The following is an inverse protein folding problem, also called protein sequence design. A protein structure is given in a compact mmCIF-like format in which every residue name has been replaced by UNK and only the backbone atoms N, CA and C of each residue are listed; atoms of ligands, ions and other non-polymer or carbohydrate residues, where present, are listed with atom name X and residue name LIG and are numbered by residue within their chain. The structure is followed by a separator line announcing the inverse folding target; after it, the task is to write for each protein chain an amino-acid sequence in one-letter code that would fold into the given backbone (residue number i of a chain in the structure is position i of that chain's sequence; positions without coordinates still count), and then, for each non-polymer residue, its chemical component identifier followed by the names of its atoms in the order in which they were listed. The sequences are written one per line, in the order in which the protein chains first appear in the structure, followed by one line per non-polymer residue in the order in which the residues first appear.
data_IF_324554248935
#
_entry.id   IF_324554248935
#
_cell.length_a   1.000
_cell.length_b   1.000
_cell.length_c   1.000
_cell.angle_alpha   90.00
_cell.angle_beta   90.00
_cell.angle_gamma   90.00
#
_symmetry.space_group_name_H-M   'P 1'
#
loop_
_entity.id
_entity.type
_entity.pdbx_description
1 polymer ?
#
# COMPACT_ATOMS: atom_id res chain seq x y z
N UNK A 1 2.45 22.44 -4.13
CA UNK A 1 2.13 22.69 -5.81
C UNK A 1 2.11 21.32 -6.33
N UNK A 2 3.14 19.96 -5.20
CA UNK A 2 3.16 18.89 -5.36
C UNK A 2 2.03 17.88 -5.82
N UNK A 3 1.17 18.07 -4.68
CA UNK A 3 0.03 17.50 -4.81
C UNK A 3 -1.14 17.82 -6.27
N UNK A 4 -0.93 19.57 -6.94
CA UNK A 4 -1.48 19.67 -8.08
C UNK A 4 -0.73 18.66 -8.97
N UNK A 5 0.43 18.85 -9.17
CA UNK A 5 1.32 17.88 -10.29
C UNK A 5 0.98 16.34 -10.08
N UNK A 6 0.08 15.84 -9.07
CA UNK A 6 -0.42 14.54 -9.16
C UNK A 6 -1.57 14.48 -9.68
N UNK A 7 -2.40 15.34 -8.97
CA UNK A 7 -3.93 15.06 -9.16
C UNK A 7 -4.57 15.62 -10.43
N UNK A 8 -4.09 16.62 -11.05
CA UNK A 8 -4.49 17.36 -12.31
C UNK A 8 -4.17 16.63 -13.44
N UNK A 9 -2.99 16.18 -13.73
CA UNK A 9 -3.07 15.20 -14.86
C UNK A 9 -3.59 13.66 -14.83
N UNK A 10 -4.22 13.26 -13.57
CA UNK A 10 -4.77 12.22 -13.33
C UNK A 10 -5.99 11.93 -12.17
N UNK A 11 -7.31 13.05 -12.77
CA UNK A 11 -8.34 13.38 -11.61
C UNK A 11 -8.95 11.70 -11.42
N UNK A 12 -8.77 10.73 -12.18
CA UNK A 12 -9.79 9.71 -12.47
C UNK A 12 -8.77 9.03 -11.33
N UNK A 13 -7.67 8.68 -11.19
CA UNK A 13 -6.92 7.98 -10.60
C UNK A 13 -6.82 8.53 -8.79
N UNK A 14 -6.81 9.93 -8.82
CA UNK A 14 -7.08 10.35 -7.74
C UNK A 14 -7.95 10.05 -7.05
N UNK A 15 -9.57 10.26 -7.56
CA UNK A 15 -10.48 10.06 -7.04
C UNK A 15 -10.63 8.31 -6.59
N UNK A 16 -9.72 7.56 -7.50
CA UNK A 16 -9.81 6.22 -7.20
C UNK A 16 -9.09 5.52 -6.22
N UNK A 17 -8.11 6.54 -5.78
CA UNK A 17 -6.40 6.64 -4.87
C UNK A 17 -7.30 7.34 -3.36
N UNK A 18 -8.11 8.33 -3.56
CA UNK A 18 -8.62 8.34 -2.30
C UNK A 18 -9.74 7.87 -1.83
N UNK A 19 -10.68 6.66 -2.30
CA UNK A 19 -11.62 5.63 -2.31
C UNK A 19 -10.81 4.83 -1.76
N UNK A 20 -9.32 4.09 -2.32
CA UNK A 20 -8.59 3.24 -1.94
C UNK A 20 -8.10 3.38 -0.14
N UNK A 21 -7.48 4.54 -0.28
CA UNK A 21 -7.04 4.98 1.39
C UNK A 21 -8.35 4.84 2.14
N UNK A 22 -9.53 5.37 2.01
CA UNK A 22 -10.43 5.42 2.93
C UNK A 22 -10.67 3.48 3.46
N UNK A 23 -10.77 3.21 1.94
CA UNK A 23 -11.18 1.54 2.25
C UNK A 23 -10.24 0.91 2.74
N UNK A 24 -8.87 1.11 2.76
CA UNK A 24 -7.80 0.25 3.31
C UNK A 24 -7.59 0.55 5.24
N UNK A 25 -7.92 1.49 5.06
CA UNK A 25 -7.91 2.44 6.43
C UNK A 25 -9.42 1.77 7.23
N UNK A 26 -10.44 1.68 7.03
CA UNK A 26 -11.40 0.68 7.65
C UNK A 26 -11.01 -0.66 7.54
N UNK A 27 -10.80 -1.43 6.92
CA UNK A 27 -10.30 -2.46 6.71
C UNK A 27 -9.14 -2.76 7.75
N UNK A 28 -8.07 -2.04 7.54
CA UNK A 28 -7.10 -1.90 8.78
C UNK A 28 -7.44 -1.70 10.02
N UNK A 29 -8.59 -0.88 10.45
CA UNK A 29 -9.34 -0.40 11.31
C UNK A 29 -10.14 -2.16 11.78
N UNK A 30 -10.52 -2.64 11.35
CA UNK A 30 -11.56 -3.60 11.44
C UNK A 30 -10.69 -4.82 11.66
N UNK A 31 -9.75 -5.25 11.33
CA UNK A 31 -8.94 -6.22 11.17
C UNK A 31 -7.00 -6.13 12.23
N UNK A 32 -7.29 -4.94 12.46
CA UNK A 32 -6.60 -4.75 13.62
C UNK A 32 -6.61 -3.13 14.44
N UNK A 33 -7.67 -3.34 14.97
CA UNK A 33 -8.27 -2.52 15.95
C UNK A 33 -7.09 -1.90 16.71
N UNK A 34 -5.95 -2.55 17.07
CA UNK A 34 -5.18 -1.11 18.30
C UNK A 34 -3.87 -0.96 17.47
N UNK A 35 -3.76 -1.51 16.15
CA UNK A 35 -2.05 -1.21 15.25
C UNK A 35 -2.15 -0.63 14.11
N UNK A 36 -3.49 -0.46 13.98
CA UNK A 36 -3.95 0.41 12.30
C UNK A 36 -3.38 1.66 12.15
N UNK A 37 -2.87 2.45 13.09
CA UNK A 37 -2.02 3.89 13.20
C UNK A 37 -1.41 4.07 14.01
N UNK A 38 -0.73 2.92 14.30
CA UNK A 38 0.44 3.11 14.67
C UNK A 38 1.92 2.21 14.02
N UNK A 39 3.26 1.97 14.57
CA UNK A 39 4.32 1.44 13.82
C UNK A 39 3.87 0.25 13.58
N UNK A 40 3.01 -0.73 14.31
CA UNK A 40 2.97 -2.45 14.52
C UNK A 40 2.13 -3.03 13.58
N UNK A 41 1.73 -4.22 13.39
CA UNK A 41 1.85 -5.35 12.33
C UNK A 41 0.18 -4.33 11.36
N UNK A 42 -0.88 -4.02 12.08
CA UNK A 42 -1.56 -3.26 11.68
C UNK A 42 -1.84 -2.25 10.22
N UNK A 43 -0.34 -1.32 10.84
CA UNK A 43 -0.60 -0.72 9.90
C UNK A 43 0.58 -0.94 8.65
N UNK A 44 1.48 -1.79 8.76
CA UNK A 44 1.86 -2.96 7.83
C UNK A 44 0.97 -3.52 6.76
N UNK A 45 0.15 -3.85 7.66
CA UNK A 45 -1.06 -4.58 6.87
C UNK A 45 -1.55 -3.33 5.83
N UNK A 46 -1.85 -2.62 6.55
CA UNK A 46 -2.59 -0.69 5.85
C UNK A 46 -2.01 -0.45 4.61
N UNK A 47 -0.79 -0.22 5.13
CA UNK A 47 -0.33 0.16 3.58
C UNK A 47 0.41 -0.55 2.75
N UNK A 48 0.59 -2.04 3.20
CA UNK A 48 0.50 -3.01 1.32
C UNK A 48 -0.96 -3.52 1.09
N UNK A 49 -2.06 -3.19 2.04
CA UNK A 49 -3.24 -3.13 1.02
C UNK A 49 -3.62 -2.18 0.63
N UNK A 50 -3.60 -0.84 1.39
CA UNK A 50 -3.61 0.63 0.48
C UNK A 50 -2.87 0.84 -0.99
N UNK A 51 -1.80 -0.01 -1.39
CA UNK A 51 -1.56 -0.30 -2.48
C UNK A 51 -1.72 -1.14 -3.40
N UNK A 52 -2.01 -2.10 -2.88
CA UNK A 52 -2.86 -3.35 -4.30
C UNK A 52 -4.31 -2.66 -4.20
N UNK A 53 -4.77 -2.22 -3.26
CA UNK A 53 -6.47 -1.11 -3.53
C UNK A 53 -6.47 0.27 -4.87
N UNK A 54 -5.23 0.53 -4.28
CA UNK A 54 -5.06 1.72 -5.70
C UNK A 54 -4.69 1.22 -6.86
N UNK A 55 -3.89 0.12 -7.04
CA UNK A 55 -3.59 -0.84 -7.78
C UNK A 55 -4.66 -1.59 -8.67
N UNK A 56 -4.83 -2.13 -7.97
CA UNK A 56 -6.64 -2.47 -8.43
C UNK A 56 -7.51 -1.81 -9.26
N UNK A 57 -7.73 -0.60 -8.32
CA UNK A 57 -8.60 0.34 -9.23
C UNK A 57 -8.46 1.16 -10.21
N UNK A 58 -7.09 1.33 -10.33
CA UNK A 58 -6.69 2.21 -11.03
C UNK A 58 -5.92 0.85 -12.35
N UNK A 59 -5.89 -0.18 -12.11
CA UNK A 59 -5.62 -1.08 -13.07
C UNK A 59 -6.98 -1.18 -13.93
N UNK A 60 -7.77 -0.99 -13.66
CA UNK A 60 -9.38 -1.53 -14.14
C UNK A 60 -9.58 -0.28 -15.61
N UNK A 61 -8.88 0.72 -15.09
CA UNK A 61 -9.10 1.84 -16.19
C UNK A 61 -7.63 2.19 -17.15
N UNK A 62 -6.85 1.84 -16.81
CA UNK A 62 -5.41 1.79 -17.23
C UNK A 62 -4.32 0.55 -17.34
N UNK A 63 -3.39 0.85 -17.92
CA UNK A 63 -2.38 -0.53 -18.12
C UNK A 63 -1.70 -0.26 -16.29
N UNK A 64 -1.54 -1.83 -15.88
CA UNK A 64 -0.51 -1.91 -14.63
C UNK A 64 0.37 -1.28 -14.76
N UNK A 65 1.68 -0.61 -15.29
CA UNK A 65 2.41 -0.21 -15.64
C UNK A 65 2.14 1.63 -15.19
N UNK A 66 1.40 2.27 -15.90
CA UNK A 66 0.57 3.54 -15.48
C UNK A 66 0.20 3.65 -14.10
N UNK A 67 -0.47 2.67 -13.42
CA UNK A 67 -1.59 2.21 -12.67
C UNK A 67 -0.16 2.31 -11.24
N UNK A 68 1.12 1.71 -11.19
CA UNK A 68 2.29 1.23 -10.76
C UNK A 68 3.22 2.53 -10.63
N UNK A 69 2.78 3.17 -11.19
CA UNK A 69 3.86 4.99 -11.45
C UNK A 69 2.99 5.55 -10.52
N UNK A 70 1.78 5.68 -10.67
CA UNK A 70 0.60 6.65 -9.91
C UNK A 70 0.72 6.25 -8.75
N UNK A 71 0.61 5.01 -8.07
CA UNK A 71 0.75 4.23 -6.59
C UNK A 71 1.81 4.70 -5.86
N UNK A 72 2.95 4.85 -7.05
CA UNK A 72 4.27 5.02 -5.79
C UNK A 72 4.26 6.70 -5.94
N UNK A 73 4.13 7.35 -6.75
CA UNK A 73 3.89 8.80 -6.62
C UNK A 73 3.04 9.23 -5.63
N UNK A 74 2.26 8.93 -5.55
CA UNK A 74 0.94 9.23 -4.77
C UNK A 74 1.04 8.32 -3.19
N UNK A 75 1.70 7.46 -2.91
CA UNK A 75 2.34 7.28 -1.62
C UNK A 75 3.42 8.19 -1.24
N UNK A 76 4.51 7.67 -2.34
CA UNK A 76 5.52 8.95 -1.80
C UNK A 76 5.35 10.58 -1.09
N UNK A 77 4.13 10.61 -1.92
CA UNK A 77 3.73 12.45 -1.74
C UNK A 77 3.06 12.17 -0.45
N UNK A 78 2.55 10.75 -0.03
CA UNK A 78 2.24 10.83 1.08
C UNK A 78 2.56 10.72 2.52
N UNK A 79 3.84 9.91 1.87
CA UNK A 79 5.12 10.10 3.10
C UNK A 79 6.11 11.52 2.90
N UNK A 80 6.00 12.34 2.17
CA UNK A 80 6.82 13.27 2.11
C UNK A 80 5.58 14.85 2.65
N UNK A 81 4.53 14.30 2.85
CA UNK A 81 3.56 15.27 2.96
C UNK A 81 3.13 15.30 4.83
N UNK A 82 3.25 14.20 5.21
CA UNK A 82 3.53 13.95 6.45
C UNK A 82 4.48 12.89 7.20
N UNK A 83 6.04 13.27 7.35
CA UNK A 83 6.83 12.71 7.64
C UNK A 83 6.51 12.22 8.93
N UNK A 84 7.80 11.13 9.00
CA UNK A 84 7.76 10.50 9.59
C UNK A 84 8.95 10.34 10.35
N UNK A 85 9.24 9.22 11.63
CA UNK A 85 10.85 9.26 11.86
C UNK A 85 11.52 8.21 10.76
N UNK A 86 13.17 8.69 10.63
CA UNK A 86 13.50 7.88 9.20
C UNK A 86 12.92 5.74 9.53
N UNK A 87 13.03 5.85 10.11
CA UNK A 87 13.20 4.04 10.60
C UNK A 87 11.13 4.07 10.08
N UNK A 88 10.27 4.78 10.60
CA UNK A 88 9.03 4.48 10.21
C UNK A 88 8.73 4.81 8.59
N UNK A 89 9.58 5.58 8.41
CA UNK A 89 9.11 6.01 7.25
C UNK A 89 10.00 5.06 6.39
N UNK A 90 10.98 4.15 6.73
CA UNK A 90 11.51 3.29 5.88
C UNK A 90 10.22 1.69 6.06
N UNK A 91 9.89 1.65 7.09
CA UNK A 91 8.98 0.85 7.47
C UNK A 91 7.38 1.53 6.13
N UNK A 92 7.48 2.35 6.26
CA UNK A 92 6.26 2.92 5.13
C UNK A 92 6.54 2.56 4.03
N UNK A 93 7.27 3.03 3.41
CA UNK A 93 7.56 2.91 2.06
C UNK A 93 8.19 1.51 1.63
N UNK A 94 8.64 0.08 2.66
CA UNK A 94 8.85 -0.47 2.59
C UNK A 94 7.84 -1.65 2.51
N UNK A 95 6.07 -1.70 3.11
CA UNK A 95 5.32 -1.97 3.26
C UNK A 95 3.99 -1.33 1.94
N UNK A 96 4.60 -0.36 1.83
CA UNK A 96 3.79 -0.03 0.34
C UNK A 96 4.48 -0.81 -0.79
N UNK A 97 5.59 -0.97 -0.98
CA UNK A 97 6.37 -1.70 -2.22
C UNK A 97 6.01 -2.67 -2.33
N UNK A 98 5.84 -3.54 -1.04
CA UNK A 98 5.48 -4.75 -0.82
C UNK A 98 3.93 -4.93 -1.39
N UNK A 99 3.14 -4.04 -1.15
CA UNK A 99 1.76 -4.45 -1.75
C UNK A 99 1.73 -4.23 -3.19
N UNK A 100 2.88 -3.08 -3.71
CA UNK A 100 2.43 -2.85 -5.03
C UNK A 100 3.42 -4.19 -6.14
N UNK A 101 4.30 -4.89 -5.25
CA UNK A 101 4.75 -5.87 -5.67
C UNK A 101 3.78 -7.10 -5.65
N UNK A 102 2.87 -7.16 -4.91
CA UNK A 102 2.31 -8.64 -4.77
C UNK A 102 1.23 -8.45 -5.36
N UNK A 103 0.74 -7.16 -5.60
CA UNK A 103 -0.36 -6.72 -6.89
C UNK A 103 0.13 -7.24 -8.28
N UNK A 104 1.61 -6.88 -8.65
CA UNK A 104 2.27 -7.30 -9.93
C UNK A 104 2.38 -8.83 -10.04
N UNK A 105 2.95 -9.63 -9.48
CA UNK A 105 2.69 -10.55 -9.23
C UNK A 105 1.58 -11.82 -9.77
N UNK A 106 0.53 -11.14 -8.98
CA UNK A 106 -0.60 -11.35 -9.29
C UNK A 106 -1.54 -11.48 -11.19
N UNK A 107 -1.02 -9.89 -11.31
CA UNK A 107 -1.47 -9.95 -12.82
C UNK A 107 -0.79 -11.11 -13.83
N UNK A 108 -0.32 -11.85 -14.31
CA UNK A 108 -0.07 -13.45 -15.08
C UNK A 108 -1.32 -14.20 -14.89
N UNK A 109 -1.33 -14.30 -13.47
CA UNK A 109 -2.67 -15.31 -12.87
C UNK A 109 -3.76 -14.93 -13.47
N UNK A 110 -4.78 -13.60 -13.19
CA UNK A 110 -5.74 -12.71 -12.72
C UNK A 110 -5.70 -11.46 -13.91
N UNK A 111 -6.51 -11.60 -14.79
CA UNK A 111 -7.27 -10.64 -15.47
C UNK A 111 -7.68 -9.03 -14.55
N UNK A 112 -6.81 -7.99 -14.93
CA UNK A 112 -7.31 -6.75 -13.91
C UNK A 112 -8.30 -6.35 -13.70
N UNK A 113 -9.10 -6.91 -14.41
CA UNK A 113 -10.73 -6.36 -14.46
C UNK A 113 -11.18 -7.42 -12.88
N UNK A 114 -10.61 -8.06 -12.75
CA UNK A 114 -11.44 -9.38 -12.04
C UNK A 114 -10.74 -9.25 -11.17
N UNK A 115 -9.98 -8.89 -10.16
CA UNK A 115 -9.48 -8.17 -8.95
C UNK A 115 -10.97 -7.46 -7.80
N UNK A 116 -10.68 -8.03 -6.76
CA UNK A 116 -11.52 -7.78 -5.76
C UNK A 116 -10.55 -7.79 -4.60
N UNK A 117 -11.78 -6.74 -3.72
CA UNK A 117 -10.62 -6.40 -2.40
C UNK A 117 -10.68 -7.67 -1.78
N UNK A 118 -10.98 -8.20 -1.55
CA UNK A 118 -11.17 -10.23 -0.92
C UNK A 118 -9.94 -10.91 -1.46
N UNK A 119 -9.53 -10.65 -2.76
CA UNK A 119 -8.36 -11.17 -3.10
C UNK A 119 -7.00 -10.55 -2.06
N UNK A 120 -6.42 -9.72 -1.95
CA UNK A 120 -5.66 -9.22 -1.03
C UNK A 120 -5.66 -9.70 0.50
N UNK A 121 -7.49 -9.39 1.26
CA UNK A 121 -6.99 -8.95 1.95
C UNK A 121 -6.93 -9.86 3.04
N UNK A 122 -7.13 -11.55 2.65
CA UNK A 122 -7.07 -12.95 3.04
C UNK A 122 -5.16 -13.19 3.18
N UNK A 123 -4.58 -12.52 2.32
CA UNK A 123 -3.29 -13.00 2.13
C UNK A 123 -2.75 -12.31 2.65
N UNK A 124 -2.59 -10.90 2.88
CA UNK A 124 -1.89 -10.06 3.56
C UNK A 124 -2.38 -10.22 4.95
N UNK A 125 -3.20 -10.50 5.34
CA UNK A 125 -3.48 -11.22 6.83
C UNK A 125 -2.79 -11.96 7.20
N UNK A 126 -2.60 -13.00 6.32
CA UNK A 126 -0.99 -14.03 5.91
C UNK A 126 0.06 -13.82 6.55
N UNK A 127 0.35 -12.64 5.37
CA UNK A 127 1.27 -12.31 5.48
C UNK A 127 2.31 -11.42 7.43
N UNK A 128 0.74 -10.87 7.64
CA UNK A 128 1.36 -10.27 8.73
C UNK A 128 1.56 -11.10 9.75
N UNK A 129 1.45 -12.80 10.13
CA UNK A 129 1.54 -13.72 10.81
C UNK A 129 3.34 -13.73 10.64
N UNK A 130 4.35 -13.85 9.26
CA UNK A 130 5.59 -13.72 9.22
C UNK A 130 6.22 -12.41 9.14
N UNK A 131 5.36 -11.30 9.23
CA UNK A 131 6.21 -9.98 9.37
C UNK A 131 7.57 -9.87 10.38
N UNK A 132 8.27 -9.11 9.85
CA UNK A 132 9.77 -8.69 10.50
C UNK A 132 9.54 -7.41 11.64
N UNK A 133 10.25 -7.10 12.76
CA UNK A 133 10.33 -6.30 13.51
C UNK A 133 12.07 -5.65 12.32
N UNK A 134 11.48 -4.60 11.84
CA UNK A 134 12.35 -3.45 11.83
C UNK A 134 13.26 -3.01 12.87
N UNK A 135 14.47 -3.43 12.53
CA UNK A 135 15.41 -2.72 14.06
C UNK A 135 16.40 -1.46 13.40
N UNK A 136 16.47 -1.82 12.45
CA UNK A 136 17.28 -0.53 11.74
C UNK A 136 17.57 -0.35 9.93
N UNK A 137 18.38 0.81 9.72
CA UNK A 137 17.89 1.83 8.33
C UNK A 137 19.00 0.48 7.25
N UNK A 138 19.59 -0.61 7.79
CA UNK A 138 20.50 -1.58 7.11
C UNK A 138 19.58 -2.63 6.84
N UNK A 139 18.57 -3.09 7.51
CA UNK A 139 17.72 -4.17 7.45
C UNK A 139 16.84 -4.21 6.55
N UNK A 140 17.04 -5.27 5.75
CA UNK A 140 16.23 -5.60 3.92
C UNK A 140 15.50 -6.93 4.30
N UNK A 141 13.93 -6.60 4.55
CA UNK A 141 13.23 -8.13 4.08
C UNK A 141 12.22 -8.37 3.21
N UNK A 142 12.84 -8.04 1.75
CA UNK A 142 12.17 -7.87 0.34
C UNK A 142 10.50 -8.46 0.53
N UNK A 143 10.31 -9.50 0.41
CA UNK A 143 8.57 -10.44 0.46
C UNK A 143 8.16 -10.23 1.42
N UNK A 144 8.37 -9.63 2.64
CA UNK A 144 7.93 -9.65 4.23
C UNK A 144 7.28 -8.44 4.71
N UNK A 145 6.06 -7.97 4.90
CA UNK A 145 6.05 -6.97 5.82
C UNK A 145 6.70 -6.78 6.86
N UNK A 146 7.07 -5.58 7.53
CA UNK A 146 7.88 -5.14 8.37
C UNK A 146 7.52 -4.06 9.20
N UNK A 147 7.32 -4.42 10.44
CA UNK A 147 6.65 -3.45 11.40
C UNK A 147 7.60 -2.95 12.40
N UNK A 148 7.30 -2.17 13.63
CA UNK A 148 8.52 -1.42 14.87
C UNK A 148 8.12 -2.07 16.05
N UNK A 149 6.81 -2.12 16.44
CA UNK A 149 6.11 -2.23 18.04
C UNK A 149 4.56 -2.94 18.24
#
# INVERSE_FOLDING_TARGET
MKLLRLTLPHPLFSIMGFYATLKSFTLAQKHFPKTHSNNGVGNAFRHSLWTCLIMMYCCKISSPKKALAYCKEMTDLHEELFPNEPLETKMDLHNNQVGMDYFMQLLPGVHRQFFETSFFVKDLITKTKTAKILKSLDDDFKDELVYLT
#
